data_IF_535431003765
#
_entry.id   IF_535431003765
#
_cell.length_a   1.000
_cell.length_b   1.000
_cell.length_c   1.000
_cell.angle_alpha   90.00
_cell.angle_beta   90.00
_cell.angle_gamma   90.00
#
_symmetry.space_group_name_H-M   'P 1'
#
loop_
_entity.id
_entity.type
_entity.pdbx_description
1 polymer ?
#
# COMPACT_ATOMS: atom_id res chain seq x y z
N UNK A 1 -42.05 -14.67 -63.83
CA UNK A 1 -41.62 -15.35 -63.00
C UNK A 1 -40.25 -15.17 -62.88
N UNK A 2 -39.09 -15.23 -63.69
CA UNK A 2 -37.86 -14.88 -63.24
C UNK A 2 -37.14 -13.79 -62.81
N UNK A 3 -38.33 -12.41 -62.70
CA UNK A 3 -37.87 -11.26 -62.30
C UNK A 3 -38.22 -11.16 -61.11
N UNK A 4 -39.13 -11.83 -60.02
CA UNK A 4 -39.57 -11.80 -58.83
C UNK A 4 -38.42 -12.74 -57.94
N UNK A 5 -37.66 -13.87 -58.73
CA UNK A 5 -37.26 -14.58 -57.91
C UNK A 5 -35.50 -14.10 -57.84
N UNK A 6 -35.30 -12.75 -58.50
CA UNK A 6 -34.20 -11.92 -58.74
C UNK A 6 -33.92 -10.94 -57.38
N UNK A 7 -35.26 -10.02 -57.60
CA UNK A 7 -35.83 -8.95 -56.49
C UNK A 7 -35.35 -10.13 -55.21
N UNK A 8 -35.60 -11.02 -55.12
CA UNK A 8 -36.18 -11.82 -53.52
C UNK A 8 -34.50 -12.05 -53.44
N UNK A 9 -33.65 -12.89 -53.96
CA UNK A 9 -32.25 -13.10 -54.14
C UNK A 9 -31.83 -11.81 -53.60
N UNK A 10 -31.82 -10.53 -53.82
CA UNK A 10 -31.35 -9.12 -53.73
C UNK A 10 -31.60 -8.56 -52.59
N UNK A 11 -32.57 -8.72 -52.07
CA UNK A 11 -32.72 -8.34 -50.44
C UNK A 11 -32.33 -9.70 -49.92
N UNK A 12 -32.08 -10.44 -49.55
CA UNK A 12 -31.40 -11.68 -48.90
C UNK A 12 -29.91 -11.35 -48.92
N UNK A 13 -29.25 -11.14 -49.87
CA UNK A 13 -27.80 -10.69 -49.82
C UNK A 13 -27.17 -9.53 -49.14
N UNK A 14 -28.56 -8.75 -49.42
CA UNK A 14 -28.39 -7.48 -48.99
C UNK A 14 -28.78 -7.56 -47.25
N UNK A 15 -29.54 -8.26 -46.81
CA UNK A 15 -29.87 -8.19 -45.41
C UNK A 15 -28.75 -8.81 -44.79
N UNK A 16 -28.25 -9.96 -45.45
CA UNK A 16 -26.65 -10.99 -45.01
C UNK A 16 -26.08 -9.84 -44.56
N UNK A 17 -25.84 -9.47 -45.85
CA UNK A 17 -24.27 -8.34 -45.70
C UNK A 17 -24.63 -7.18 -44.34
N UNK A 18 -25.52 -6.52 -44.72
CA UNK A 18 -26.25 -5.81 -43.41
C UNK A 18 -25.85 -6.18 -41.65
N UNK A 19 -26.71 -7.47 -41.63
CA UNK A 19 -26.41 -8.65 -39.94
C UNK A 19 -24.72 -8.73 -40.39
N UNK A 20 -24.24 -8.63 -40.99
CA UNK A 20 -22.45 -9.80 -40.84
C UNK A 20 -21.79 -8.04 -40.31
N UNK A 21 -22.10 -6.77 -41.01
CA UNK A 21 -21.68 -5.52 -40.79
C UNK A 21 -22.00 -5.37 -39.20
N UNK A 22 -23.09 -5.28 -38.93
CA UNK A 22 -23.80 -4.93 -37.69
C UNK A 22 -23.01 -5.88 -36.60
N UNK A 23 -22.90 -7.01 -36.89
CA UNK A 23 -21.98 -8.14 -36.25
C UNK A 23 -20.63 -7.50 -35.81
N UNK A 24 -20.06 -7.77 -36.72
CA UNK A 24 -18.65 -7.53 -36.77
C UNK A 24 -18.69 -5.72 -35.86
N UNK A 25 -19.59 -5.04 -36.27
CA UNK A 25 -19.61 -3.53 -35.39
C UNK A 25 -19.76 -3.82 -34.04
N UNK A 26 -20.43 -4.46 -33.81
CA UNK A 26 -21.13 -5.27 -32.11
C UNK A 26 -19.75 -5.44 -31.53
N UNK A 27 -18.91 -6.70 -31.85
CA UNK A 27 -18.09 -7.40 -31.47
C UNK A 27 -16.84 -6.08 -31.39
N UNK A 28 -16.44 -5.32 -32.01
CA UNK A 28 -15.75 -4.40 -31.90
C UNK A 28 -16.12 -3.11 -30.59
N UNK A 29 -17.45 -2.88 -30.78
CA UNK A 29 -18.13 -2.18 -29.89
C UNK A 29 -17.91 -2.34 -28.30
N UNK A 30 -17.86 -3.74 -28.11
CA UNK A 30 -18.56 -4.15 -26.41
C UNK A 30 -17.13 -3.94 -25.77
N UNK A 31 -16.05 -3.72 -26.15
CA UNK A 31 -14.68 -3.29 -25.37
C UNK A 31 -14.48 -2.30 -24.89
N UNK A 32 -14.91 -1.37 -25.81
CA UNK A 32 -15.28 0.36 -25.61
C UNK A 32 -16.22 0.16 -24.64
N UNK A 33 -17.48 -0.23 -24.76
CA UNK A 33 -18.54 -0.45 -23.60
C UNK A 33 -18.11 -0.39 -22.10
N UNK A 34 -17.75 -2.16 -22.34
CA UNK A 34 -17.13 -2.18 -20.93
C UNK A 34 -16.74 -1.84 -20.27
N UNK A 35 -15.20 -1.00 -20.93
CA UNK A 35 -13.92 -0.05 -20.67
C UNK A 35 -14.88 1.11 -20.03
N UNK A 36 -15.93 1.94 -20.69
CA UNK A 36 -16.55 2.91 -19.95
C UNK A 36 -17.47 3.17 -18.88
N UNK A 37 -17.71 1.18 -18.49
CA UNK A 37 -18.52 1.23 -17.55
C UNK A 37 -17.41 0.61 -16.24
N UNK A 38 -16.41 0.36 -16.34
CA UNK A 38 -15.40 0.26 -15.31
C UNK A 38 -15.19 1.18 -15.09
N UNK A 39 -14.55 2.31 -16.22
CA UNK A 39 -13.92 3.53 -15.65
C UNK A 39 -15.16 4.26 -14.72
N UNK A 40 -16.52 4.06 -14.85
CA UNK A 40 -17.58 4.93 -14.42
C UNK A 40 -17.31 4.40 -12.67
N UNK A 41 -17.76 2.89 -12.72
CA UNK A 41 -17.82 2.02 -11.39
C UNK A 41 -16.20 2.60 -10.51
N UNK A 42 -15.11 2.68 -11.20
CA UNK A 42 -14.00 3.33 -10.44
C UNK A 42 -14.29 4.59 -9.98
N UNK A 43 -14.80 5.55 -11.05
CA UNK A 43 -14.65 7.29 -10.54
C UNK A 43 -15.74 6.91 -9.07
N UNK A 44 -16.93 6.34 -9.42
CA UNK A 44 -18.35 6.19 -8.20
C UNK A 44 -17.30 5.38 -6.79
N UNK A 45 -16.62 4.71 -7.05
CA UNK A 45 -15.43 4.17 -5.95
C UNK A 45 -14.82 5.21 -5.19
N UNK A 46 -14.14 5.85 -6.09
CA UNK A 46 -13.28 7.44 -5.72
C UNK A 46 -13.85 8.50 -5.33
N UNK A 47 -14.95 8.58 -5.68
CA UNK A 47 -16.03 9.65 -4.83
C UNK A 47 -16.56 9.00 -3.78
N UNK A 48 -16.76 7.82 -3.18
CA UNK A 48 -17.27 6.56 -2.18
C UNK A 48 -15.59 6.85 -1.06
N UNK A 49 -14.68 6.78 -1.30
CA UNK A 49 -13.37 6.49 -0.78
C UNK A 49 -13.43 8.48 -0.68
N UNK A 50 -13.64 9.51 -1.23
CA UNK A 50 -13.71 11.39 -0.39
C UNK A 50 -14.32 10.98 0.55
N UNK A 51 -15.72 10.62 0.48
CA UNK A 51 -16.88 10.84 0.76
C UNK A 51 -16.47 9.83 2.36
N UNK A 52 -16.12 8.91 2.66
CA UNK A 52 -15.33 7.96 3.61
C UNK A 52 -14.53 8.95 4.48
N UNK A 53 -13.51 9.25 4.09
CA UNK A 53 -12.57 10.00 4.00
C UNK A 53 -13.00 11.38 5.28
N UNK A 54 -13.94 12.62 4.12
CA UNK A 54 -13.97 13.71 4.87
C UNK A 54 -15.25 13.23 5.57
N UNK A 55 -16.14 11.74 5.66
CA UNK A 55 -17.27 12.01 7.27
C UNK A 55 -15.89 11.51 8.41
N UNK A 56 -14.85 10.67 8.23
CA UNK A 56 -14.05 10.51 9.60
C UNK A 56 -13.22 11.76 9.83
N UNK A 57 -13.05 12.39 8.84
CA UNK A 57 -12.27 14.28 9.22
C UNK A 57 -13.18 14.90 9.94
N UNK A 58 -14.41 14.80 9.56
CA UNK A 58 -15.74 15.47 10.03
C UNK A 58 -15.99 14.56 11.52
N UNK A 59 -15.83 13.54 11.89
CA UNK A 59 -16.57 12.51 13.01
C UNK A 59 -15.16 12.77 14.01
N UNK A 60 -13.59 12.99 12.93
CA UNK A 60 -12.80 13.92 14.15
C UNK A 60 -12.89 14.73 14.85
N UNK A 61 -12.85 15.59 13.88
CA UNK A 61 -12.29 17.49 13.91
C UNK A 61 -14.28 17.87 14.99
N UNK A 62 -15.88 17.35 14.42
CA UNK A 62 -17.02 17.80 15.32
C UNK A 62 -17.07 17.36 16.42
N UNK A 63 -16.54 15.46 16.19
CA UNK A 63 -17.43 14.62 17.15
C UNK A 63 -18.90 14.24 16.29
N UNK A 64 -19.13 14.64 15.80
CA UNK A 64 -20.68 14.56 15.25
C UNK A 64 -20.36 13.16 14.25
N UNK A 65 -21.63 12.37 14.71
CA UNK A 65 -21.90 10.92 13.77
C UNK A 65 -22.19 10.78 12.30
N UNK A 66 -21.44 10.43 11.57
CA UNK A 66 -21.39 10.54 9.66
C UNK A 66 -21.69 9.21 9.23
N UNK A 67 -22.88 9.29 8.47
CA UNK A 67 -23.30 7.96 8.11
C UNK A 67 -22.76 8.28 6.01
N UNK A 68 -22.22 6.95 5.57
CA UNK A 68 -22.10 7.02 4.03
C UNK A 68 -22.53 5.61 3.88
N UNK A 69 -23.09 6.17 2.82
CA UNK A 69 -24.02 4.71 1.69
C UNK A 69 -23.08 4.40 0.74
N UNK A 70 -22.84 3.20 0.69
CA UNK A 70 -21.64 2.27 0.14
C UNK A 70 -22.58 1.44 -0.80
N UNK A 71 -22.25 1.75 -2.14
CA UNK A 71 -22.41 0.49 -2.92
C UNK A 71 -21.59 -0.94 -2.92
N UNK A 72 -21.69 -1.95 -2.23
CA UNK A 72 -20.76 -2.75 -2.50
C UNK A 72 -21.28 -4.06 -3.36
N UNK A 73 -22.14 -3.83 -4.39
CA UNK A 73 -22.51 -4.76 -5.29
C UNK A 73 -21.42 -5.85 -6.17
N UNK A 74 -19.83 -4.73 -6.62
CA UNK A 74 -19.16 -5.32 -6.78
C UNK A 74 -17.83 -5.12 -6.20
N UNK A 75 -18.02 -4.62 -5.03
CA UNK A 75 -16.54 -4.40 -4.37
C UNK A 75 -16.86 -5.16 -2.67
N UNK A 76 -15.94 -5.23 -2.26
CA UNK A 76 -15.80 -5.15 -0.62
C UNK A 76 -15.23 -4.21 0.05
N UNK A 77 -15.18 -4.66 1.01
CA UNK A 77 -14.69 -3.05 2.64
C UNK A 77 -13.99 -4.17 3.42
N UNK A 78 -12.87 -4.35 3.88
CA UNK A 78 -12.49 -4.26 5.19
C UNK A 78 -11.69 -2.95 6.05
N UNK A 79 -11.98 -3.74 7.32
CA UNK A 79 -11.51 -2.21 8.49
C UNK A 79 -9.83 -2.79 9.08
N UNK A 80 -9.05 -2.26 8.74
CA UNK A 80 -7.61 -3.09 8.95
C UNK A 80 -7.01 -1.88 10.00
N UNK A 81 -7.45 -2.23 11.55
CA UNK A 81 -6.80 -1.69 12.44
C UNK A 81 -6.04 -1.52 12.61
N UNK A 82 -5.13 -2.59 12.67
CA UNK A 82 -3.46 -2.83 13.03
C UNK A 82 -2.77 -1.50 12.06
N UNK A 83 -3.24 -1.81 10.77
CA UNK A 83 -2.38 -0.68 9.88
C UNK A 83 -3.07 1.09 9.65
N UNK A 84 -4.49 0.88 10.81
CA UNK A 84 -4.88 2.20 10.46
C UNK A 84 -5.16 2.74 8.95
N UNK A 85 -6.08 1.37 8.20
CA UNK A 85 -6.34 1.43 6.88
C UNK A 85 -7.67 0.64 6.57
N UNK A 86 -8.60 1.81 6.15
CA UNK A 86 -9.78 1.57 5.41
C UNK A 86 -9.55 0.49 3.78
N UNK A 87 -9.75 -0.70 3.71
CA UNK A 87 -9.04 -1.19 2.68
C UNK A 87 -10.78 -1.78 1.36
N UNK A 88 -10.66 -1.15 0.33
CA UNK A 88 -12.05 -1.41 -0.63
C UNK A 88 -11.44 -2.39 -1.87
N UNK A 89 -12.00 -2.81 -2.42
CA UNK A 89 -11.56 -4.19 -3.21
C UNK A 89 -12.25 -4.22 -4.45
N UNK A 90 -12.09 -4.37 -5.25
CA UNK A 90 -12.94 -4.21 -6.54
C UNK A 90 -12.60 -5.23 -7.75
N UNK A 91 -13.07 -5.29 -8.96
CA UNK A 91 -12.41 -5.69 -9.96
C UNK A 91 -12.97 -5.42 -11.18
N UNK A 92 -12.08 -5.03 -11.98
CA UNK A 92 -12.00 -4.41 -13.78
C UNK A 92 -12.08 -5.49 -14.82
N UNK A 93 -12.31 -5.11 -15.55
CA UNK A 93 -11.76 -6.02 -16.51
C UNK A 93 -11.13 -5.16 -17.70
N UNK A 94 -10.33 -4.00 -16.86
CA UNK A 94 -9.44 -3.12 -17.62
C UNK A 94 -8.67 -2.47 -16.95
N UNK A 95 -7.54 -2.64 -17.19
CA UNK A 95 -6.18 -1.99 -16.60
C UNK A 95 -6.99 -0.24 -16.52
N UNK A 96 -6.52 -0.26 -15.23
CA UNK A 96 -7.02 1.27 -14.68
C UNK A 96 -5.77 2.11 -13.95
N UNK A 97 -5.37 0.72 -12.96
CA UNK A 97 -4.29 1.02 -12.15
C UNK A 97 -3.25 0.27 -12.46
N UNK A 98 -1.96 0.80 -13.33
CA UNK A 98 -0.52 -0.22 -13.61
C UNK A 98 0.15 -0.38 -12.63
N UNK A 99 0.05 -0.22 -11.51
CA UNK A 99 0.93 -0.69 -10.59
C UNK A 99 0.39 -1.83 -9.76
N UNK A 100 1.44 -2.81 -9.13
CA UNK A 100 1.29 -3.72 -8.59
C UNK A 100 2.09 -3.22 -7.15
N UNK A 101 2.42 -2.54 -6.79
CA UNK A 101 2.80 -1.66 -5.28
C UNK A 101 1.99 -0.13 -5.31
N UNK A 102 1.53 -0.32 -3.73
CA UNK A 102 0.69 0.94 -3.39
C UNK A 102 1.30 2.30 -3.91
N UNK A 103 -0.03 3.05 -4.98
CA UNK A 103 0.62 4.42 -4.79
C UNK A 103 -0.62 5.43 -5.08
N UNK A 104 -0.28 6.46 -4.16
CA UNK A 104 -0.95 7.52 -3.52
C UNK A 104 -2.08 8.60 -5.02
N UNK A 105 -3.31 7.84 -5.09
CA UNK A 105 -4.37 9.06 -5.95
C UNK A 105 -4.50 10.02 -5.61
N UNK A 106 -4.86 10.52 -4.42
CA UNK A 106 -4.98 12.01 -3.94
C UNK A 106 -4.07 12.95 -3.45
N UNK A 107 -2.59 12.61 -4.09
CA UNK A 107 -1.11 12.74 -2.94
C UNK A 107 -0.08 12.55 -3.93
N UNK A 108 0.76 13.00 -3.68
CA UNK A 108 2.41 12.64 -3.92
C UNK A 108 3.41 11.83 -3.15
N UNK A 109 2.92 11.42 -1.97
CA UNK A 109 3.20 10.72 -1.36
C UNK A 109 2.64 9.31 -0.14
N UNK A 110 3.02 8.83 -0.07
CA UNK A 110 1.78 7.55 0.62
C UNK A 110 1.90 8.09 2.56
N UNK A 111 0.89 7.60 2.99
CA UNK A 111 0.60 8.03 4.42
C UNK A 111 1.89 7.63 5.45
N UNK A 112 2.33 6.44 4.92
CA UNK A 112 3.38 5.40 5.52
C UNK A 112 4.46 5.06 4.31
N UNK A 113 5.89 5.10 4.82
CA UNK A 113 7.15 4.85 3.93
C UNK A 113 7.63 3.96 4.61
N UNK A 114 8.63 3.15 3.79
CA UNK A 114 9.20 2.16 4.79
C UNK A 114 10.53 2.87 4.29
N UNK A 115 11.70 2.66 5.79
CA UNK A 115 12.79 3.82 5.81
C UNK A 115 13.70 3.14 4.75
N UNK A 116 14.38 3.51 4.20
CA UNK A 116 15.52 2.76 3.17
C UNK A 116 17.09 3.76 3.84
N UNK A 117 17.32 2.54 4.32
CA UNK A 117 18.72 2.96 5.04
C UNK A 117 20.50 2.04 4.23
N UNK A 118 21.07 3.11 4.01
CA UNK A 118 22.48 2.43 3.68
C UNK A 118 23.52 3.04 4.10
N UNK A 119 24.27 1.87 5.18
CA UNK A 119 25.75 1.97 5.72
C UNK A 119 26.68 1.53 5.15
N UNK A 120 27.61 2.56 4.95
CA UNK A 120 28.70 2.59 4.49
C UNK A 120 29.83 2.19 5.20
N UNK A 121 30.07 0.94 5.24
CA UNK A 121 31.05 0.08 5.94
C UNK A 121 32.84 -0.16 4.96
N UNK A 122 33.12 1.19 5.11
CA UNK A 122 34.40 1.54 4.18
C UNK A 122 35.38 0.80 4.93
N UNK A 123 35.60 0.69 6.35
CA UNK A 123 36.44 0.28 7.56
C UNK A 123 36.77 -0.96 7.44
N UNK A 124 37.90 -1.45 7.06
CA UNK A 124 38.58 -3.15 7.52
C UNK A 124 38.53 -2.88 8.68
N UNK A 125 38.61 -4.10 9.52
CA UNK A 125 38.63 -4.30 10.70
C UNK A 125 38.65 -5.40 11.05
N UNK A 126 39.78 -6.59 11.71
CA UNK A 126 39.86 -7.80 12.02
C UNK A 126 39.26 -7.62 13.94
N UNK A 127 39.02 -6.72 14.11
CA UNK A 127 38.16 -7.14 16.04
C UNK A 127 36.79 -7.17 15.95
N UNK A 128 36.01 -7.58 14.71
CA UNK A 128 34.65 -7.86 15.07
C UNK A 128 34.58 -9.23 15.29
N UNK A 129 33.31 -9.51 16.24
CA UNK A 129 33.38 -11.20 16.35
C UNK A 129 33.30 -11.84 15.38
N UNK A 130 33.99 -13.13 15.68
CA UNK A 130 34.17 -14.08 14.47
C UNK A 130 32.90 -15.01 14.45
N UNK A 131 32.43 -15.10 13.14
CA UNK A 131 31.49 -15.60 12.77
C UNK A 131 31.96 -17.10 12.56
N UNK A 132 31.31 -18.26 12.75
CA UNK A 132 31.46 -19.77 11.93
C UNK A 132 31.30 -19.43 10.56
N UNK A 133 32.05 -19.91 9.71
CA UNK A 133 32.22 -19.70 8.11
C UNK A 133 32.27 -18.90 7.23
N UNK A 134 32.93 -17.42 8.27
CA UNK A 134 33.21 -16.35 7.42
C UNK A 134 34.63 -16.14 7.69
N UNK A 135 35.14 -14.83 7.30
CA UNK A 135 36.39 -14.10 7.39
C UNK A 135 36.19 -13.20 8.63
N UNK A 136 37.40 -13.57 9.50
CA UNK A 136 38.00 -12.53 10.03
C UNK A 136 37.50 -10.93 9.84
N UNK A 137 38.39 -10.72 8.56
CA UNK A 137 38.14 -9.43 8.61
C UNK A 137 36.95 -8.81 7.80
N UNK A 138 36.71 -8.36 8.30
CA UNK A 138 35.22 -7.50 7.62
C UNK A 138 34.93 -5.54 7.36
N UNK A 139 34.41 -5.57 6.98
CA UNK A 139 34.10 -4.19 6.36
C UNK A 139 32.77 -4.29 7.64
N UNK A 140 33.11 -2.76 7.98
CA UNK A 140 32.86 -1.91 9.51
C UNK A 140 32.26 -0.40 9.75
N UNK A 141 30.92 -0.27 10.26
CA UNK A 141 30.77 1.34 10.34
C UNK A 141 29.84 1.25 11.77
N UNK A 142 29.71 2.15 12.46
CA UNK A 142 29.09 2.66 13.15
C UNK A 142 27.68 3.04 12.84
N UNK A 143 26.69 2.90 13.43
CA UNK A 143 25.47 3.70 12.90
C UNK A 143 24.35 4.23 14.41
N UNK A 144 23.63 4.74 14.47
CA UNK A 144 23.01 5.34 15.77
C UNK A 144 21.62 4.83 15.05
N UNK A 145 20.77 3.56 15.64
CA UNK A 145 19.35 3.30 15.59
C UNK A 145 18.58 3.92 16.85
N UNK A 146 17.47 4.95 16.46
CA UNK A 146 17.21 5.43 17.03
C UNK A 146 17.90 6.42 18.23
N UNK A 147 18.11 5.80 19.03
CA UNK A 147 18.98 6.93 20.59
C UNK A 147 20.62 6.23 21.10
N UNK A 148 20.27 4.34 20.31
CA UNK A 148 21.44 3.53 20.63
C UNK A 148 22.32 3.27 19.44
N UNK A 149 23.53 3.45 19.76
CA UNK A 149 24.74 3.53 18.63
C UNK A 149 25.09 1.98 18.59
N UNK A 150 24.27 1.52 17.03
CA UNK A 150 25.16 0.23 17.07
C UNK A 150 26.49 0.23 16.48
N UNK A 151 27.16 -1.11 15.86
CA UNK A 151 28.33 -1.84 15.18
C UNK A 151 27.43 -2.42 14.22
N UNK A 152 28.16 -2.07 12.64
CA UNK A 152 27.60 -2.74 11.52
C UNK A 152 29.02 -3.39 11.10
N UNK A 153 28.56 -4.90 11.05
CA UNK A 153 29.94 -5.55 10.14
C UNK A 153 29.14 -6.25 8.96
N UNK A 154 29.75 -6.16 8.08
CA UNK A 154 30.00 -6.90 6.67
C UNK A 154 30.74 -8.21 6.58
N UNK A 155 30.22 -9.24 6.60
CA UNK A 155 31.42 -10.36 6.49
C UNK A 155 30.93 -11.45 5.18
N UNK A 156 32.44 -11.60 4.65
CA UNK A 156 33.03 -12.15 3.67
C UNK A 156 32.97 -14.33 3.51
N UNK A 157 32.15 -14.73 3.33
CA UNK A 157 32.05 -16.08 3.29
C UNK A 157 33.79 -16.50 3.22
N UNK A 158 34.23 -17.49 3.84
CA UNK A 158 35.28 -18.28 3.63
C UNK A 158 35.25 -19.32 2.52
N UNK A 159 34.27 -19.56 2.07
CA UNK A 159 34.31 -20.59 0.96
C UNK A 159 34.17 -19.82 -0.63
N UNK A 160 33.05 -19.36 -0.55
CA UNK A 160 32.36 -18.25 -1.74
C UNK A 160 33.23 -17.17 -2.44
N UNK A 161 33.67 -16.40 -1.11
CA UNK A 161 34.54 -15.36 -1.24
C UNK A 161 33.35 -13.94 -1.20
N UNK A 162 31.96 -14.37 -1.42
CA UNK A 162 31.27 -13.43 -1.54
C UNK A 162 31.00 -12.54 -0.35
N UNK A 163 30.77 -11.44 0.07
CA UNK A 163 30.29 -10.74 1.32
C UNK A 163 28.64 -10.60 0.98
N UNK A 164 28.14 -11.78 2.05
CA UNK A 164 26.94 -12.44 1.93
C UNK A 164 26.26 -12.42 3.20
N UNK A 165 27.05 -11.79 4.70
CA UNK A 165 26.06 -11.55 5.86
C UNK A 165 26.50 -10.35 6.56
N UNK A 166 25.61 -9.45 6.73
CA UNK A 166 25.52 -8.24 7.56
C UNK A 166 24.97 -8.77 8.53
N UNK A 167 25.94 -7.93 9.91
CA UNK A 167 25.09 -7.98 11.30
C UNK A 167 25.21 -6.40 11.46
N UNK A 168 24.17 -6.67 12.50
CA UNK A 168 23.93 -5.11 13.37
C UNK A 168 24.22 -5.32 14.77
N UNK A 169 25.02 -4.90 15.43
CA UNK A 169 25.03 -5.64 17.04
C UNK A 169 25.55 -4.16 18.18
N UNK A 170 25.46 -4.72 19.23
CA UNK A 170 25.66 -3.46 20.23
C UNK A 170 27.43 -3.82 21.00
N UNK A 171 27.21 -4.93 21.80
CA UNK A 171 27.79 -5.58 22.85
C UNK A 171 28.50 -6.60 22.64
N UNK A 172 27.53 -7.13 22.29
CA UNK A 172 28.08 -8.91 21.89
C UNK A 172 26.78 -9.24 20.42
N UNK A 173 27.57 -10.07 19.99
CA UNK A 173 27.09 -10.38 19.04
C UNK A 173 26.27 -11.58 19.38
N UNK A 174 24.79 -11.76 18.62
CA UNK A 174 24.05 -12.76 18.79
C UNK A 174 24.02 -13.37 17.17
N UNK A 175 24.73 -13.83 16.72
CA UNK A 175 24.44 -14.85 15.01
C UNK A 175 22.81 -14.76 14.48
N UNK A 176 21.91 -15.34 15.55
CA UNK A 176 20.61 -15.70 14.54
C UNK A 176 19.77 -14.71 15.14
N UNK A 177 20.03 -13.52 15.61
CA UNK A 177 19.22 -12.10 16.02
C UNK A 177 19.85 -11.29 14.73
N UNK A 178 21.09 -11.05 15.28
CA UNK A 178 21.98 -10.26 15.03
C UNK A 178 22.77 -9.99 13.50
N UNK A 179 22.44 -10.86 12.94
CA UNK A 179 22.95 -11.31 11.37
C UNK A 179 21.70 -11.64 10.06
N UNK A 180 21.89 -11.00 9.55
CA UNK A 180 20.96 -11.52 8.52
C UNK A 180 21.86 -11.69 6.60
N UNK A 181 20.94 -12.70 5.68
CA UNK A 181 21.88 -12.75 4.66
C UNK A 181 20.38 -11.45 3.52
N UNK A 182 21.21 -11.69 2.20
CA UNK A 182 19.95 -10.80 1.56
C UNK A 182 18.55 -11.76 1.41
N UNK A 183 17.67 -11.01 1.81
CA UNK A 183 16.22 -10.95 2.00
C UNK A 183 16.03 -11.77 3.52
N UNK A 184 16.81 -11.20 4.52
CA UNK A 184 16.31 -12.08 5.73
C UNK A 184 16.63 -10.65 6.60
N UNK A 185 15.65 -10.56 7.37
CA UNK A 185 15.23 -9.85 8.93
C UNK A 185 16.65 -9.66 9.91
N UNK A 186 16.72 -8.64 10.43
CA UNK A 186 17.41 -8.20 11.49
C UNK A 186 16.74 -7.53 12.72
N UNK A 187 16.20 -8.18 13.72
CA UNK A 187 15.38 -7.32 14.74
C UNK A 187 16.43 -6.56 15.57
N UNK A 188 15.88 -5.32 15.75
CA UNK A 188 16.70 -4.33 16.52
C UNK A 188 15.32 -3.39 17.25
N UNK A 189 15.71 -3.67 18.85
CA UNK A 189 14.63 -2.42 19.32
C UNK A 189 12.68 -2.74 19.01
N UNK A 190 12.88 -4.06 18.47
CA UNK A 190 10.95 -4.62 18.03
C UNK A 190 11.26 -4.15 16.45
N UNK A 191 11.89 -3.52 16.22
CA UNK A 191 11.79 -3.60 14.53
C UNK A 191 12.62 -4.37 13.95
N UNK A 192 11.65 -4.75 12.90
CA UNK A 192 12.40 -5.36 11.66
C UNK A 192 13.21 -4.58 11.00
N UNK A 193 14.04 -5.15 10.20
CA UNK A 193 15.53 -4.38 9.10
C UNK A 193 15.48 -5.59 8.18
N UNK A 194 14.97 -5.57 7.00
CA UNK A 194 15.37 -6.67 6.03
C UNK A 194 16.65 -6.29 5.09
N UNK A 195 17.47 -7.10 5.47
CA UNK A 195 18.73 -6.80 4.17
C UNK A 195 18.15 -6.91 2.78
N UNK A 196 18.20 -5.86 2.01
CA UNK A 196 17.67 -5.73 0.53
C UNK A 196 19.08 -6.26 -0.50
N UNK A 197 20.48 -5.84 -0.18
CA UNK A 197 21.25 -6.39 -0.75
C UNK A 197 22.44 -5.79 -0.01
N UNK A 198 23.87 -6.38 -0.50
CA UNK A 198 25.08 -6.39 0.03
C UNK A 198 26.06 -6.34 -1.00
N UNK A 199 26.70 -4.49 -1.22
CA UNK A 199 27.67 -4.12 -2.29
C UNK A 199 28.62 -4.98 -2.80
N UNK A 200 28.73 -5.59 -4.07
CA UNK A 200 29.89 -6.65 -4.56
C UNK A 200 31.86 -6.45 -3.69
N UNK A 201 31.28 -5.22 -3.15
CA UNK A 201 32.93 -5.02 -2.74
C UNK A 201 32.81 -5.24 -1.15
N UNK A 202 31.62 -5.15 -0.89
CA UNK A 202 31.02 -5.17 1.21
C UNK A 202 31.19 -3.84 1.75
N UNK A 203 31.60 -2.79 0.58
CA UNK A 203 31.78 -1.39 1.84
C UNK A 203 30.35 -0.91 1.71
N UNK A 204 29.04 -1.40 1.23
CA UNK A 204 27.99 -0.94 1.45
C UNK A 204 26.95 -2.31 1.96
N UNK A 205 25.79 -1.87 3.01
CA UNK A 205 24.30 -2.58 2.82
C UNK A 205 23.66 -1.91 2.75
N UNK A 206 22.31 -2.38 2.37
CA UNK A 206 21.11 -1.64 2.05
C UNK A 206 19.86 -2.35 2.94
N UNK A 207 19.39 -1.82 3.85
CA UNK A 207 18.41 -2.65 4.76
C UNK A 207 17.12 -1.43 4.15
N UNK A 208 16.16 -2.00 4.09
CA UNK A 208 14.55 -1.62 4.19
C UNK A 208 14.20 -1.81 5.85
N UNK A 209 14.01 -0.62 6.56
CA UNK A 209 13.63 -0.54 8.41
C UNK A 209 12.26 -0.36 8.73
N UNK A 210 12.16 0.26 9.48
CA UNK A 210 10.26 0.37 9.78
C UNK A 210 9.66 0.66 8.92
N UNK A 211 8.50 0.87 9.23
CA UNK A 211 7.29 1.48 8.47
C UNK A 211 7.50 3.21 9.38
N UNK A 212 8.16 4.08 8.99
CA UNK A 212 7.69 5.41 9.35
C UNK A 212 6.71 6.47 8.97
N UNK A 213 5.70 6.46 9.66
CA UNK A 213 4.40 7.51 9.49
C UNK A 213 5.27 8.92 8.96
N UNK A 214 4.72 9.20 7.41
CA UNK A 214 5.27 10.74 7.11
C UNK A 214 4.02 11.63 7.34
N UNK A 215 4.64 12.43 8.33
CA UNK A 215 3.45 13.59 9.09
C UNK A 215 3.58 14.60 8.20
N UNK A 216 1.85 15.25 8.01
CA UNK A 216 1.31 15.81 7.14
C UNK A 216 1.33 17.89 8.18
N UNK A 217 1.49 18.59 7.10
CA UNK A 217 0.96 19.71 7.55
C UNK A 217 -0.63 20.19 8.11
N UNK A 218 -0.74 20.55 9.00
CA UNK A 218 -1.89 20.54 9.49
C UNK A 218 -2.83 22.01 8.69
N UNK A 219 -4.17 21.81 7.80
CA UNK A 219 -4.94 22.73 7.11
C UNK A 219 -4.28 23.38 6.07
N UNK A 220 -3.00 22.27 5.38
CA UNK A 220 -2.14 22.94 4.22
C UNK A 220 -2.01 21.64 3.21
N UNK A 221 -2.27 20.43 3.78
CA UNK A 221 -2.22 18.90 3.29
C UNK A 221 -3.70 18.04 3.69
N UNK A 222 -3.82 17.20 2.72
CA UNK A 222 -4.70 15.82 3.39
C UNK A 222 -4.24 14.88 4.30
N UNK A 223 -4.86 14.74 5.48
CA UNK A 223 -4.96 13.51 6.68
C UNK A 223 -5.23 12.60 6.04
N UNK A 224 -6.38 12.35 5.16
CA UNK A 224 -6.58 10.71 4.35
C UNK A 224 -5.77 10.53 3.39
N UNK A 225 -4.74 9.68 3.31
CA UNK A 225 -4.08 9.43 1.42
C UNK A 225 -4.68 8.10 1.44
N UNK A 226 -5.68 8.47 0.07
CA UNK A 226 -5.94 7.99 -0.66
C UNK A 226 -4.90 7.05 -1.96
N UNK A 227 -4.75 5.72 -1.49
CA UNK A 227 -3.59 5.14 -2.40
C UNK A 227 -4.57 3.60 -2.98
N UNK A 228 -4.04 3.21 -4.54
CA UNK A 228 -4.54 1.99 -4.81
C UNK A 228 -3.33 1.34 -5.53
N UNK A 229 -3.48 0.13 -5.79
CA UNK A 229 -2.82 -1.25 -6.13
C UNK A 229 -3.87 -1.94 -7.17
N UNK A 230 -3.13 -2.59 -8.12
CA UNK A 230 -3.46 -3.59 -9.01
C UNK A 230 -2.80 -4.73 -9.33
N UNK A 231 -3.34 -6.02 -9.12
CA UNK A 231 -2.76 -7.51 -9.54
C UNK A 231 -3.75 -8.33 -10.85
N UNK A 232 -3.01 -8.47 -12.01
CA UNK A 232 -3.87 -9.35 -12.69
C UNK A 232 -3.88 -10.48 -12.23
N UNK A 233 -5.36 -11.02 -12.37
CA UNK A 233 -6.14 -12.60 -12.03
C UNK A 233 -6.55 -12.90 -13.23
N UNK A 234 -5.86 -13.55 -13.98
CA UNK A 234 -6.12 -13.94 -15.22
C UNK A 234 -6.47 -13.05 -16.41
N UNK A 235 -8.23 -13.03 -16.83
CA UNK A 235 -8.42 -11.87 -17.73
C UNK A 235 -8.99 -10.15 -17.18
N UNK A 236 -9.10 -10.44 -15.60
CA UNK A 236 -9.54 -9.38 -14.81
C UNK A 236 -8.30 -8.68 -13.84
N UNK A 237 -8.44 -7.52 -13.79
CA UNK A 237 -7.69 -6.53 -12.29
C UNK A 237 -8.15 -6.24 -10.77
N UNK A 238 -7.76 -7.37 -10.28
CA UNK A 238 -8.13 -6.74 -8.86
C UNK A 238 -7.88 -5.71 -8.19
N UNK A 239 -8.60 -4.73 -8.15
CA UNK A 239 -7.92 -3.42 -7.56
C UNK A 239 -8.54 -3.42 -6.00
N UNK A 240 -7.54 -2.41 -5.44
CA UNK A 240 -7.65 -2.76 -4.25
C UNK A 240 -7.12 -1.03 -3.68
N UNK A 241 -8.00 -0.73 -3.50
CA UNK A 241 -7.94 1.35 -2.81
C UNK A 241 -7.71 1.13 -1.22
N UNK A 242 -6.84 2.31 -0.92
CA UNK A 242 -6.52 2.49 0.40
C UNK A 242 -7.00 3.48 0.87
N UNK A 243 -7.02 3.56 2.18
CA UNK A 243 -7.37 4.96 3.03
C UNK A 243 -6.61 4.76 4.07
N UNK A 244 -5.40 5.37 4.16
CA UNK A 244 -4.59 5.39 5.88
C UNK A 244 -4.42 6.99 5.91
N UNK A 245 -4.51 7.35 7.44
CA UNK A 245 -4.72 8.62 7.73
C UNK A 245 -3.30 8.99 8.97
N UNK A 246 -2.82 9.77 8.33
CA UNK A 246 -1.50 10.31 8.80
C UNK A 246 -1.86 11.04 9.69
N UNK A 247 -0.94 10.96 10.38
CA UNK A 247 -0.41 12.45 11.85
C UNK A 247 -0.25 14.02 10.79
N UNK A 248 -1.02 14.42 11.69
CA UNK A 248 -1.06 15.88 11.24
C UNK A 248 -0.31 16.91 12.03
N UNK A 249 0.74 17.74 11.26
CA UNK A 249 1.76 18.73 12.63
C UNK A 249 0.93 20.46 12.12
N UNK A 250 0.49 20.29 13.35
CA UNK A 250 0.31 21.92 13.80
C UNK A 250 1.12 23.18 13.50
N UNK A 251 1.21 24.07 13.23
CA UNK A 251 2.05 25.49 13.08
C UNK A 251 2.29 25.68 14.80
N UNK A 252 2.10 25.09 15.60
CA UNK A 252 3.01 25.10 17.28
C UNK A 252 3.56 24.26 17.27
N UNK A 253 3.32 22.69 16.78
CA UNK A 253 4.29 22.10 16.74
C UNK A 253 3.55 20.65 17.26
N UNK A 254 2.43 20.82 17.78
CA UNK A 254 1.74 19.71 18.01
C UNK A 254 0.89 18.75 17.19
N UNK A 255 1.40 17.37 17.21
CA UNK A 255 0.84 15.68 16.76
C UNK A 255 -1.10 16.09 16.54
N UNK A 256 -1.53 15.76 15.39
CA UNK A 256 -2.62 15.13 15.37
C UNK A 256 -2.80 14.11 14.62
N UNK A 257 -3.54 12.91 15.61
CA UNK A 257 -3.46 11.41 14.26
C UNK A 257 -4.89 11.07 15.15
N UNK A 258 -5.11 10.02 14.12
CA UNK A 258 -6.69 9.53 13.70
C UNK A 258 -6.58 8.52 13.60
N UNK A 259 -7.08 7.49 15.01
CA UNK A 259 -7.19 5.93 14.88
C UNK A 259 -7.98 5.46 14.67
N UNK A 260 -8.28 4.16 13.60
CA UNK A 260 -9.63 3.74 13.22
C UNK A 260 -9.48 2.59 14.27
N UNK A 261 -10.99 2.10 14.12
CA UNK A 261 -11.16 1.04 14.91
C UNK A 261 -12.59 0.57 14.43
N UNK A 262 -12.73 -1.01 14.79
CA UNK A 262 -14.08 -1.66 14.16
C UNK A 262 -14.31 -2.60 15.60
N UNK A 263 -15.86 -2.27 15.15
CA UNK A 263 -16.62 -3.16 16.82
C UNK A 263 -17.17 -4.05 16.06
N UNK A 264 -18.19 -3.47 14.75
CA UNK A 264 -19.31 -3.96 14.01
C UNK A 264 -18.99 -4.49 12.72
N UNK A 265 -19.11 -5.07 12.17
CA UNK A 265 -19.08 -5.20 10.51
C UNK A 265 -18.01 -4.93 9.59
N UNK A 266 -16.66 -5.39 10.19
CA UNK A 266 -15.06 -4.75 9.77
C UNK A 266 -14.87 -5.33 8.05
N UNK A 267 -15.44 -6.58 8.09
CA UNK A 267 -15.65 -6.40 6.53
C UNK A 267 -17.27 -7.03 6.15
N UNK A 268 -17.31 -6.05 4.82
CA UNK A 268 -18.79 -6.22 3.65
C UNK A 268 -18.51 -6.44 3.08
N UNK A 269 -19.62 -7.17 2.09
CA UNK A 269 -19.87 -7.13 0.48
C UNK A 269 -20.83 -7.17 0.05
N UNK A 270 -21.26 -7.86 -1.10
CA UNK A 270 -22.40 -7.76 -1.81
C UNK A 270 -23.54 -6.79 -2.13
N UNK A 271 -24.12 -6.15 -1.13
CA UNK A 271 -25.18 -5.53 -1.06
C UNK A 271 -24.87 -3.83 -0.78
N UNK A 272 -25.85 -2.76 -1.07
CA UNK A 272 -25.46 -1.85 -0.12
C UNK A 272 -25.40 -1.81 1.37
N UNK A 273 -24.55 -0.99 1.35
CA UNK A 273 -24.49 -0.96 3.38
C UNK A 273 -24.19 0.44 3.51
N UNK A 274 -24.14 0.65 4.83
CA UNK A 274 -24.23 2.10 5.77
C UNK A 274 -23.16 2.06 6.91
N UNK A 275 -21.91 2.84 5.88
CA UNK A 275 -20.95 2.73 6.62
C UNK A 275 -21.07 4.25 7.77
N UNK A 276 -21.28 3.92 9.11
CA UNK A 276 -21.13 4.72 10.11
C UNK A 276 -19.50 5.12 11.02
N UNK A 277 -19.32 6.39 11.26
CA UNK A 277 -18.05 6.54 11.62
C UNK A 277 -18.66 7.52 12.92
N UNK A 278 -18.11 7.12 14.12
CA UNK A 278 -18.18 7.93 15.46
C UNK A 278 -16.72 7.89 16.30
N UNK A 279 -16.85 8.84 17.29
CA UNK A 279 -16.17 9.70 17.59
C UNK A 279 -16.06 8.55 19.39
N UNK A 280 -15.10 7.76 19.61
CA UNK A 280 -15.04 7.09 20.84
C UNK A 280 -14.01 7.84 21.65
N UNK A 281 -13.56 8.55 21.74
CA UNK A 281 -12.64 8.96 22.36
C UNK A 281 -11.33 10.34 22.11
N UNK A 282 -10.77 10.93 22.55
CA UNK A 282 -10.27 11.81 22.88
C UNK A 282 -8.94 11.75 23.43
N UNK A 283 -7.70 11.00 23.34
CA UNK A 283 -6.43 11.23 24.45
C UNK A 283 -4.97 12.53 23.86
N UNK A 284 -5.16 13.45 24.75
CA UNK A 284 -3.95 14.09 24.75
C UNK A 284 -3.18 14.06 25.86
N UNK A 285 -1.81 14.17 25.21
CA UNK A 285 -0.51 13.90 25.96
C UNK A 285 -0.02 15.37 25.27
N UNK A 286 1.34 15.58 25.92
CA UNK A 286 1.89 17.23 26.01
C UNK A 286 2.06 17.73 24.39
N UNK A 287 2.29 16.70 23.90
CA UNK A 287 1.69 17.51 22.02
C UNK A 287 1.87 16.74 21.25
N UNK A 288 0.39 16.07 21.61
CA UNK A 288 -0.30 14.64 20.54
C UNK A 288 -1.58 14.75 21.09
N UNK A 289 -2.39 14.86 20.13
CA UNK A 289 -4.05 14.90 20.69
C UNK A 289 -4.13 13.66 19.21
N UNK A 290 -4.53 12.54 19.99
CA UNK A 290 -5.28 11.23 19.41
C UNK A 290 -6.60 11.12 19.11
N UNK A 291 -7.11 10.92 18.33
CA UNK A 291 -8.61 11.00 18.14
C UNK A 291 -9.19 9.63 17.57
N UNK A 292 -9.95 8.90 18.46
CA UNK A 292 -10.19 7.48 18.05
C UNK A 292 -11.70 7.18 17.33
N UNK A 293 -11.73 6.68 16.12
CA UNK A 293 -12.91 6.68 15.33
C UNK A 293 -13.02 5.18 15.26
N UNK A 294 -14.35 4.88 15.42
CA UNK A 294 -14.93 3.64 15.72
C UNK A 294 -15.53 3.57 14.09
N UNK A 295 -15.49 2.72 13.32
CA UNK A 295 -16.03 2.76 11.67
C UNK A 295 -16.50 1.17 11.85
N UNK A 296 -17.87 1.66 11.71
CA UNK A 296 -18.94 0.01 11.80
C UNK A 296 -19.88 0.21 10.33
N UNK A 297 -19.77 -0.94 9.19
CA UNK A 297 -20.56 -1.19 8.38
C UNK A 297 -21.75 -2.56 8.48
N UNK A 298 -22.91 -1.79 8.16
CA UNK A 298 -24.23 -2.55 8.64
C UNK A 298 -25.43 -2.25 7.44
#
# INVERSE_FOLDING_TARGET
>A
MRKSQSEVLGTVVLTGILLLVVSITFLWGQPLIQKNIDKGQINTIMEKLNEINDAVISTASTGSNNIVELDLTTSAILLDELNNKIIMTTTSSVPVIASNTELPINYYELATTRENIAYNTTTLTTTDPGITGYNTQTHHANTTINTTIYNISVYQNTTSNNWELTCIWKNTLNNNNDCAKTGENILKENNAYELISILTGGDAAYFSGPIIENLGVLGSEPAGIISAESIRVGNKEDITFYITYRGMTAPTGEEHKILISCTSGCSASGTTKKLTTTRTNIIRESNITTTYINIGVE
#
